data_IF_849751270360
#
_entry.id   IF_849751270360
#
_cell.length_a   1.000
_cell.length_b   1.000
_cell.length_c   1.000
_cell.angle_alpha   90.00
_cell.angle_beta   90.00
_cell.angle_gamma   90.00
#
_symmetry.space_group_name_H-M   'P 1'
#
loop_
_entity.id
_entity.type
_entity.pdbx_description
1 polymer ?
#
# COMPACT_ATOMS: atom_id res chain seq x y z
N UNK A 1 -3.30 18.39 15.84
CA UNK A 1 -3.65 18.48 13.88
C UNK A 1 -2.41 19.27 13.46
N UNK A 2 -1.29 19.77 13.98
CA UNK A 2 0.01 20.37 13.60
C UNK A 2 0.69 19.18 12.87
N UNK A 3 1.35 18.41 13.91
CA UNK A 3 1.39 17.19 13.53
C UNK A 3 1.29 16.14 12.17
N UNK A 4 0.04 16.32 12.38
CA UNK A 4 -0.47 15.57 10.68
C UNK A 4 -0.48 16.23 9.91
N UNK A 5 -0.63 17.92 9.65
CA UNK A 5 -0.50 18.57 8.94
C UNK A 5 0.85 18.58 8.17
N UNK A 6 2.12 17.99 9.34
CA UNK A 6 3.32 18.23 8.55
C UNK A 6 3.73 16.53 8.11
N UNK A 7 3.19 15.64 8.73
CA UNK A 7 3.27 14.53 8.23
C UNK A 7 2.87 14.51 6.42
N UNK A 8 1.67 14.71 6.52
CA UNK A 8 1.24 14.57 5.25
C UNK A 8 1.46 16.01 4.35
N UNK A 9 2.59 16.58 4.33
CA UNK A 9 3.04 17.48 3.70
C UNK A 9 4.88 16.81 3.16
N UNK A 10 5.47 15.93 4.23
CA UNK A 10 6.77 15.71 4.45
C UNK A 10 6.46 14.38 3.55
N UNK A 11 5.36 13.62 3.59
CA UNK A 11 4.86 12.57 2.94
C UNK A 11 4.86 13.02 1.21
N UNK A 12 4.14 14.16 1.23
CA UNK A 12 4.39 14.40 -0.38
C UNK A 12 5.61 15.10 -1.18
N UNK A 13 6.51 15.61 0.09
CA UNK A 13 7.98 15.97 -0.36
C UNK A 13 8.43 15.08 -0.34
N UNK A 14 8.51 14.29 0.09
CA UNK A 14 9.38 12.68 -0.01
C UNK A 14 9.09 11.99 -1.49
N UNK A 15 7.66 11.74 -1.89
CA UNK A 15 7.01 11.25 -2.71
C UNK A 15 7.77 9.98 -3.36
N UNK A 16 7.52 9.45 -4.02
CA UNK A 16 7.40 8.10 -5.04
C UNK A 16 6.70 7.34 -4.71
N UNK A 17 5.54 7.18 -4.60
CA UNK A 17 3.97 7.18 -4.73
C UNK A 17 4.07 6.41 -2.71
N UNK A 18 4.75 7.68 -1.76
CA UNK A 18 4.66 6.79 -0.46
C UNK A 18 2.97 7.68 0.27
N UNK A 19 2.64 6.67 0.63
CA UNK A 19 1.01 6.71 1.18
C UNK A 19 1.11 6.93 2.81
N UNK A 20 0.31 8.48 3.09
CA UNK A 20 0.32 8.47 4.23
C UNK A 20 -1.23 8.71 4.62
N UNK A 21 -1.63 7.98 5.53
CA UNK A 21 -3.15 8.12 6.20
C UNK A 21 -2.78 8.47 7.70
N UNK A 22 -3.86 9.27 8.87
CA UNK A 22 -4.26 9.65 9.67
C UNK A 22 -5.32 9.12 10.17
N UNK A 23 -5.20 7.58 10.30
CA UNK A 23 -6.80 6.85 10.26
C UNK A 23 -7.67 7.34 11.42
N UNK A 24 -6.86 7.51 12.48
CA UNK A 24 -7.39 7.50 14.15
C UNK A 24 -6.90 8.53 14.68
N UNK A 25 -7.98 9.14 15.52
CA UNK A 25 -8.03 10.31 16.36
C UNK A 25 -8.81 10.03 17.39
N UNK A 26 -8.17 10.22 18.78
CA UNK A 26 -9.01 9.94 20.31
C UNK A 26 -8.47 10.92 21.00
N UNK A 27 -8.71 12.01 21.06
CA UNK A 27 -9.25 13.05 22.36
C UNK A 27 -9.65 12.59 23.56
N UNK A 28 -8.94 13.10 24.66
CA UNK A 28 -8.73 12.76 25.85
C UNK A 28 -9.12 14.80 27.03
N UNK A 29 -10.34 15.16 27.86
CA UNK A 29 -11.62 14.32 27.87
C UNK A 29 -12.80 14.41 26.34
N UNK A 30 -12.08 14.67 25.33
CA UNK A 30 -12.96 14.56 24.11
C UNK A 30 -14.55 15.75 24.22
N UNK A 31 -14.58 17.06 25.04
CA UNK A 31 -15.44 17.71 25.49
C UNK A 31 -15.41 19.05 24.40
N UNK A 32 -16.20 19.94 23.88
CA UNK A 32 -16.29 20.99 22.89
C UNK A 32 -15.85 22.07 23.58
N UNK A 33 -15.68 22.06 24.65
CA UNK A 33 -15.59 23.54 25.68
C UNK A 33 -14.05 23.17 26.18
N UNK A 34 -13.08 21.70 26.04
CA UNK A 34 -12.13 21.74 26.82
C UNK A 34 -10.96 21.75 25.99
N UNK A 35 -9.92 22.32 25.99
CA UNK A 35 -8.45 21.95 25.65
C UNK A 35 -8.03 20.11 25.61
N UNK A 36 -8.03 19.35 24.70
CA UNK A 36 -7.43 18.29 25.19
C UNK A 36 -6.26 18.04 26.12
N UNK A 37 -6.52 17.32 27.07
CA UNK A 37 -5.36 17.15 28.13
C UNK A 37 -3.87 15.84 27.38
N UNK A 38 -4.54 15.03 26.43
CA UNK A 38 -4.44 13.84 25.83
C UNK A 38 -4.94 13.82 24.38
N UNK A 39 -3.83 13.69 23.69
CA UNK A 39 -4.29 12.72 22.09
C UNK A 39 -3.59 11.86 21.38
N UNK A 40 -4.18 11.02 21.07
CA UNK A 40 -3.57 9.36 20.32
C UNK A 40 -3.74 9.63 19.12
N UNK A 41 -3.30 9.79 18.15
CA UNK A 41 -3.15 9.75 16.88
C UNK A 41 -2.52 8.28 16.23
N UNK A 42 -2.86 7.21 14.99
CA UNK A 42 -2.64 6.05 14.65
C UNK A 42 -2.44 6.91 12.83
N UNK A 43 -1.13 6.38 12.97
CA UNK A 43 -0.39 7.00 11.33
C UNK A 43 0.07 5.30 10.47
N UNK A 44 -0.53 5.85 9.87
CA UNK A 44 -0.48 4.14 8.68
C UNK A 44 0.46 5.00 7.79
N UNK A 45 1.44 4.18 6.96
CA UNK A 45 2.78 4.39 5.94
C UNK A 45 2.75 3.18 5.36
N UNK A 46 2.65 3.31 3.79
CA UNK A 46 3.01 1.80 2.88
C UNK A 46 4.04 2.69 1.83
N UNK A 47 5.17 1.87 1.20
CA UNK A 47 5.40 1.89 -0.02
C UNK A 47 5.98 0.46 -0.21
N UNK A 48 6.27 0.36 -1.10
CA UNK A 48 7.31 -0.87 -1.70
C UNK A 48 8.38 -0.81 -0.96
N UNK A 49 8.88 0.26 -1.36
CA UNK A 49 10.77 0.40 -0.79
C UNK A 49 10.68 1.32 1.05
N UNK A 50 11.17 0.75 1.85
CA UNK A 50 11.13 0.85 3.23
C UNK A 50 11.71 2.28 2.85
N UNK A 51 13.31 2.25 2.58
CA UNK A 51 13.56 4.05 2.72
C UNK A 51 12.73 4.86 2.86
N UNK A 52 11.72 5.19 2.52
CA UNK A 52 10.92 6.05 2.27
C UNK A 52 10.17 6.36 3.36
N UNK A 53 9.36 5.61 3.95
CA UNK A 53 8.68 4.81 5.01
C UNK A 53 9.69 5.37 6.30
N UNK A 54 10.99 5.06 6.48
CA UNK A 54 11.95 4.73 7.27
C UNK A 54 12.09 6.91 7.67
N UNK A 55 12.46 7.43 6.11
CA UNK A 55 12.37 8.49 5.92
C UNK A 55 11.02 9.90 6.74
N UNK A 56 9.85 9.41 6.63
CA UNK A 56 9.10 9.50 6.78
C UNK A 56 8.81 10.10 8.39
N UNK A 57 9.18 8.62 8.84
CA UNK A 57 9.17 8.27 10.37
C UNK A 57 10.23 8.89 10.95
N UNK A 58 11.36 9.26 10.12
CA UNK A 58 12.20 10.31 10.90
C UNK A 58 11.75 11.68 11.34
N UNK A 59 11.46 12.29 9.57
CA UNK A 59 10.82 13.33 9.72
C UNK A 59 9.49 14.18 10.92
N UNK A 60 8.53 12.84 11.03
CA UNK A 60 7.67 13.04 11.94
C UNK A 60 8.15 12.86 13.58
N UNK A 61 9.10 11.81 13.92
CA UNK A 61 9.73 12.09 15.26
C UNK A 61 10.41 13.81 15.35
N UNK A 62 11.43 13.97 14.09
CA UNK A 62 12.03 15.01 14.23
C UNK A 62 10.90 16.37 14.53
N UNK A 63 10.19 16.61 13.82
CA UNK A 63 8.60 17.59 14.14
C UNK A 63 8.06 17.37 15.28
N UNK A 64 8.01 16.60 16.14
CA UNK A 64 7.94 16.49 17.54
C UNK A 64 8.51 17.03 18.37
N UNK A 65 9.88 17.17 18.34
CA UNK A 65 10.85 18.24 18.76
C UNK A 65 10.46 19.55 18.74
N UNK A 66 10.11 20.19 17.22
CA UNK A 66 9.79 21.71 17.13
C UNK A 66 8.49 21.96 17.98
N UNK A 67 7.71 21.03 18.57
CA UNK A 67 6.52 21.45 19.12
C UNK A 67 6.88 21.42 20.61
N UNK A 68 6.93 22.53 21.07
CA UNK A 68 7.16 22.81 22.91
C UNK A 68 6.02 22.61 23.72
N UNK A 69 5.07 22.94 23.56
CA UNK A 69 3.75 22.86 24.10
C UNK A 69 3.14 21.47 24.22
N UNK A 70 4.04 20.23 23.89
CA UNK A 70 3.57 18.99 24.04
C UNK A 70 4.39 18.04 24.13
N UNK A 71 4.33 16.79 24.82
CA UNK A 71 4.79 15.62 25.09
C UNK A 71 4.57 14.18 24.32
N UNK A 72 5.61 14.34 23.41
CA UNK A 72 5.24 12.82 22.37
C UNK A 72 5.76 11.66 22.94
N UNK A 73 4.99 10.40 22.70
CA UNK A 73 5.53 9.14 22.69
C UNK A 73 5.17 8.29 21.04
N UNK A 74 5.94 8.60 20.45
CA UNK A 74 6.23 7.88 19.19
C UNK A 74 6.31 6.25 19.31
N UNK A 75 5.82 5.01 19.16
CA UNK A 75 5.63 3.21 19.16
C UNK A 75 5.45 3.28 17.57
N UNK A 76 6.10 1.98 17.10
CA UNK A 76 6.01 1.88 15.88
C UNK A 76 4.96 0.10 16.19
N UNK A 77 4.13 -0.01 15.62
CA UNK A 77 2.76 -0.72 16.17
C UNK A 77 3.08 -1.82 15.49
N UNK A 78 2.90 -1.88 14.01
CA UNK A 78 3.18 -3.09 13.39
C UNK A 78 4.03 -2.48 12.26
N UNK A 79 5.18 -3.61 12.05
CA UNK A 79 5.99 -3.37 10.63
C UNK A 79 5.75 -4.25 9.45
N UNK A 80 5.44 -4.33 8.40
CA UNK A 80 4.96 -5.13 7.26
C UNK A 80 6.42 -5.01 6.23
N UNK A 81 7.16 -5.77 5.51
CA UNK A 81 8.01 -5.68 4.60
C UNK A 81 7.22 -6.27 3.18
N UNK A 82 7.15 -5.51 2.20
CA UNK A 82 6.31 -5.37 0.99
C UNK A 82 6.68 -6.60 0.33
N UNK A 83 6.02 -7.61 -0.14
CA UNK A 83 6.21 -8.61 -0.57
C UNK A 83 5.99 -8.63 -2.46
N UNK A 84 7.53 -9.02 -2.88
CA UNK A 84 7.88 -8.43 -4.01
C UNK A 84 7.70 -9.79 -4.63
N UNK A 85 7.04 -9.75 -6.31
CA UNK A 85 6.65 -10.76 -7.18
C UNK A 85 8.24 -11.52 -7.12
N UNK A 86 8.50 -12.54 -7.56
CA UNK A 86 9.10 -13.33 -8.92
C UNK A 86 9.95 -12.64 -9.98
N UNK A 87 10.84 -12.54 -10.60
CA UNK A 87 11.06 -11.97 -11.73
C UNK A 87 10.10 -12.95 -12.78
N UNK A 88 11.10 -14.38 -13.03
CA UNK A 88 10.76 -15.28 -13.44
C UNK A 88 8.87 -15.39 -13.76
N UNK A 89 8.75 -15.30 -12.39
CA UNK A 89 6.48 -15.10 -12.77
C UNK A 89 6.21 -14.38 -13.21
N UNK A 90 6.57 -12.70 -13.01
CA UNK A 90 6.36 -11.74 -13.74
C UNK A 90 6.59 -11.90 -15.26
N UNK A 91 8.10 -12.48 -15.43
CA UNK A 91 8.32 -12.38 -17.31
C UNK A 91 7.22 -13.19 -17.95
N UNK A 92 7.09 -14.56 -16.92
CA UNK A 92 5.80 -15.91 -17.44
C UNK A 92 4.72 -15.10 -17.84
N UNK A 93 3.92 -14.14 -17.01
CA UNK A 93 3.03 -13.31 -17.19
C UNK A 93 3.18 -12.60 -18.57
N UNK A 94 3.99 -11.84 -18.73
CA UNK A 94 4.34 -11.12 -19.68
C UNK A 94 4.48 -11.47 -21.04
N UNK A 95 5.04 -12.72 -21.02
CA UNK A 95 4.65 -13.91 -22.16
C UNK A 95 3.41 -14.19 -22.46
N UNK A 96 2.97 -14.74 -22.00
CA UNK A 96 1.65 -15.34 -21.93
C UNK A 96 0.29 -13.76 -22.28
N UNK A 97 0.38 -12.54 -21.35
CA UNK A 97 -0.09 -11.70 -21.80
C UNK A 97 0.11 -11.38 -23.79
N UNK A 98 1.40 -11.16 -24.16
CA UNK A 98 2.17 -10.84 -25.54
C UNK A 98 1.05 -11.88 -26.31
N UNK A 99 1.57 -12.94 -26.00
CA UNK A 99 0.91 -14.12 -26.67
C UNK A 99 -0.56 -14.25 -27.16
N UNK A 100 -1.49 -13.10 -26.17
CA UNK A 100 -2.59 -12.50 -26.13
C UNK A 100 -3.04 -11.63 -27.51
N UNK A 101 -1.90 -10.64 -27.53
CA UNK A 101 -1.67 -9.26 -28.03
C UNK A 101 -2.73 -8.77 -27.43
N UNK A 102 -2.53 -8.41 -25.71
CA UNK A 102 -3.17 -7.82 -24.90
C UNK A 102 -2.08 -6.68 -24.65
N UNK A 103 -2.11 -5.82 -24.01
CA UNK A 103 -1.66 -4.82 -23.25
C UNK A 103 -1.47 -4.78 -21.76
N UNK A 104 -0.28 -4.28 -21.46
CA UNK A 104 -0.07 -4.88 -19.63
C UNK A 104 1.21 -3.65 -19.50
N UNK A 105 0.98 -3.95 -17.42
CA UNK A 105 2.01 -2.71 -17.21
C UNK A 105 2.21 -3.39 -15.67
N UNK A 106 3.76 -3.29 -15.71
CA UNK A 106 3.90 -3.47 -13.71
C UNK A 106 3.66 -2.19 -13.08
N UNK A 107 2.86 -2.89 -12.02
CA UNK A 107 2.39 -1.70 -11.28
C UNK A 107 2.90 -2.44 -9.74
N UNK A 108 2.94 -1.31 -8.86
CA UNK A 108 2.86 -2.13 -7.12
C UNK A 108 1.12 -2.62 -6.78
N UNK A 109 0.98 -2.92 -6.18
CA UNK A 109 -0.28 -2.92 -5.16
C UNK A 109 -0.51 -2.09 -4.05
N UNK A 110 -0.97 -1.14 -3.55
CA UNK A 110 -1.00 -0.89 -1.92
C UNK A 110 -1.96 -1.44 -1.36
N UNK A 111 -2.91 -2.66 -1.70
CA UNK A 111 -3.56 -3.55 -0.40
C UNK A 111 -2.42 -4.64 0.04
N UNK A 112 -2.73 -5.29 0.87
CA UNK A 112 -2.59 -6.32 1.15
C UNK A 112 -3.09 -7.76 0.87
N UNK A 113 -2.44 -8.92 -0.04
CA UNK A 113 -2.92 -10.06 -0.61
C UNK A 113 -2.39 -10.98 0.56
N UNK A 114 -2.89 -12.07 -0.05
CA UNK A 114 -2.75 -13.38 1.06
C UNK A 114 -0.73 -13.52 0.47
N UNK A 115 -0.35 -13.25 -1.01
CA UNK A 115 0.84 -13.30 -1.22
C UNK A 115 1.84 -12.98 -0.35
N UNK A 116 1.21 -11.51 0.41
CA UNK A 116 2.55 -11.27 1.78
C UNK A 116 2.62 -12.50 2.34
N UNK A 117 1.55 -12.95 2.84
CA UNK A 117 1.94 -14.16 3.54
C UNK A 117 2.72 -15.57 3.56
N UNK A 118 2.93 -15.48 2.20
CA UNK A 118 3.79 -16.99 1.91
C UNK A 118 5.13 -16.33 1.09
N UNK A 119 5.12 -15.00 0.38
CA UNK A 119 6.17 -14.94 -0.61
C UNK A 119 7.23 -15.13 0.34
N UNK A 120 7.70 -14.85 1.59
CA UNK A 120 8.98 -15.43 2.50
C UNK A 120 9.53 -16.82 2.39
N UNK A 121 8.64 -17.15 2.03
CA UNK A 121 8.55 -19.37 1.68
C UNK A 121 8.60 -19.60 0.39
N UNK A 122 8.10 -18.92 -0.53
CA UNK A 122 7.92 -19.44 -1.79
C UNK A 122 7.74 -18.63 -3.24
N UNK A 123 8.17 -18.56 -4.17
CA UNK A 123 8.06 -17.66 -5.04
C UNK A 123 6.51 -17.11 -5.70
N UNK A 124 6.64 -15.74 -5.60
CA UNK A 124 5.13 -15.35 -5.82
C UNK A 124 5.21 -14.36 -6.79
N UNK A 125 3.76 -14.79 -7.67
CA UNK A 125 3.09 -13.40 -8.63
C UNK A 125 1.92 -13.22 -8.52
N UNK A 126 1.45 -12.08 -8.99
CA UNK A 126 -0.29 -11.44 -9.23
C UNK A 126 -0.35 -10.82 -10.49
N UNK A 127 -1.49 -11.55 -10.94
CA UNK A 127 -2.00 -10.60 -12.00
C UNK A 127 -3.17 -9.54 -11.27
N UNK A 128 -3.35 -8.23 -11.73
CA UNK A 128 -4.32 -7.63 -11.85
C UNK A 128 -5.22 -7.77 -13.14
N UNK A 129 -6.36 -8.09 -13.03
CA UNK A 129 -7.30 -7.21 -14.45
C UNK A 129 -8.09 -6.27 -13.91
N UNK A 130 -8.74 -5.37 -15.21
CA UNK A 130 -9.29 -4.09 -14.91
C UNK A 130 -10.70 -4.30 -14.37
N UNK A 131 -10.74 -3.20 -13.55
CA UNK A 131 -11.74 -3.08 -12.80
C UNK A 131 -12.79 -1.32 -12.83
N UNK A 132 -14.23 -1.48 -13.24
CA UNK A 132 -14.33 -0.48 -13.63
C UNK A 132 -14.12 0.56 -12.96
N UNK A 133 -13.97 2.00 -13.30
CA UNK A 133 -13.22 3.26 -12.78
C UNK A 133 -12.50 3.17 -11.54
N UNK A 134 -11.67 1.58 -11.62
CA UNK A 134 -11.05 1.53 -10.37
C UNK A 134 -11.67 1.23 -8.97
N UNK A 135 -12.68 0.69 -8.95
CA UNK A 135 -13.33 0.76 -8.14
C UNK A 135 -13.07 -0.44 -7.20
N UNK A 136 -12.78 -0.47 -5.80
CA UNK A 136 -12.32 -1.85 -5.45
C UNK A 136 -13.08 -1.21 -3.70
N UNK A 137 -13.39 -2.73 -3.29
CA UNK A 137 -14.56 -2.46 -1.48
C UNK A 137 -15.52 -2.12 -1.42
N UNK A 138 -16.25 -2.09 -2.74
CA UNK A 138 -17.61 -1.51 -2.73
C UNK A 138 -18.44 -2.67 -3.74
N UNK A 139 -19.58 -2.23 -3.24
CA UNK A 139 -21.00 -2.84 -4.37
C UNK A 139 -21.09 -2.59 -5.24
N UNK A 140 -19.96 -1.28 -5.48
CA UNK A 140 -20.20 -1.34 -7.21
C UNK A 140 -18.68 -1.49 -7.95
N UNK A 141 -18.16 -2.40 -7.30
CA UNK A 141 -16.97 -3.15 -7.98
C UNK A 141 -17.60 -4.07 -8.80
N UNK A 142 -16.76 -3.87 -9.81
CA UNK A 142 -17.25 -4.97 -11.32
C UNK A 142 -16.13 -4.84 -12.01
N UNK A 143 -15.74 -6.16 -12.72
CA UNK A 143 -15.09 -6.32 -14.00
C UNK A 143 -15.90 -7.06 -15.00
N UNK A 144 -15.59 -6.86 -16.27
CA UNK A 144 -16.58 -7.19 -17.48
C UNK A 144 -16.11 -8.48 -17.76
N UNK A 145 -16.73 -9.36 -18.22
CA UNK A 145 -16.98 -10.38 -17.73
C UNK A 145 -15.47 -11.13 -18.99
N UNK A 146 -15.44 -10.54 -19.90
CA UNK A 146 -14.49 -10.51 -21.31
C UNK A 146 -13.05 -10.32 -20.78
N UNK A 147 -12.49 -9.51 -19.85
CA UNK A 147 -11.48 -9.04 -19.21
C UNK A 147 -11.70 -10.20 -18.08
N UNK A 148 -12.34 -10.81 -17.25
CA UNK A 148 -12.38 -12.14 -16.51
C UNK A 148 -12.30 -12.96 -17.37
N UNK A 149 -12.28 -13.49 -18.51
CA UNK A 149 -12.05 -14.37 -19.12
C UNK A 149 -10.63 -14.43 -19.85
N UNK A 150 -10.39 -12.90 -20.12
CA UNK A 150 -8.69 -12.98 -20.65
C UNK A 150 -7.93 -13.02 -19.28
N UNK A 151 -8.12 -12.66 -18.22
CA UNK A 151 -7.25 -12.50 -17.07
C UNK A 151 -7.07 -14.28 -16.70
N UNK A 152 -8.39 -14.69 -16.71
CA UNK A 152 -8.19 -16.05 -16.85
C UNK A 152 -7.39 -17.21 -17.91
N UNK A 153 -7.12 -16.80 -18.94
CA UNK A 153 -6.25 -17.25 -20.22
C UNK A 153 -5.00 -16.91 -19.97
N UNK A 154 -5.00 -15.98 -19.81
CA UNK A 154 -3.20 -15.33 -18.90
C UNK A 154 -2.79 -16.37 -17.90
N UNK A 155 -3.63 -16.43 -16.86
CA UNK A 155 -3.15 -17.28 -15.87
C UNK A 155 -2.77 -18.73 -16.05
N UNK A 156 -3.67 -19.43 -17.17
CA UNK A 156 -3.72 -20.92 -17.95
C UNK A 156 -2.34 -21.13 -18.30
N UNK A 157 -1.86 -20.50 -19.38
CA UNK A 157 -1.03 -20.15 -20.09
C UNK A 157 0.41 -19.83 -19.53
N UNK A 158 0.10 -18.79 -18.99
CA UNK A 158 1.18 -18.44 -17.24
C UNK A 158 1.88 -20.08 -16.88
N UNK A 159 0.77 -20.81 -16.14
CA UNK A 159 0.86 -22.02 -15.38
C UNK A 159 1.45 -22.97 -16.54
N UNK A 160 0.72 -22.95 -17.80
CA UNK A 160 1.46 -24.08 -18.76
C UNK A 160 2.71 -23.71 -19.31
N UNK A 161 3.43 -22.47 -19.22
CA UNK A 161 4.84 -22.19 -19.46
C UNK A 161 5.61 -22.36 -18.23
N UNK A 162 5.43 -22.64 -17.38
CA UNK A 162 6.03 -23.23 -16.05
C UNK A 162 6.42 -24.14 -15.90
N UNK A 163 5.97 -25.37 -16.46
CA UNK A 163 5.88 -26.45 -17.12
C UNK A 163 7.34 -27.36 -17.94
N UNK A 164 7.44 -25.78 -18.65
CA UNK A 164 8.28 -26.40 -19.73
C UNK A 164 9.59 -25.92 -19.41
#
# INVERSE_FOLDING_TARGET
AKLIVFADAACRKIGHSLVFTAGKIQCSPNAANVVPGKVTCTFEMRNVDRQYTDELIREIRAATELIPDARFTVQQLIHKDSALCDPKLMEAFEKAVDSLGATWQVMPSGAGHDADSIAHRIPVGMLFIPSHLGISHSGKEYTPPEDVERGGEVLYRTLLGLDD
#
